data_IF_501948927697
#
_entry.id   IF_501948927697
#
_cell.length_a   1.000
_cell.length_b   1.000
_cell.length_c   1.000
_cell.angle_alpha   90.00
_cell.angle_beta   90.00
_cell.angle_gamma   90.00
#
_symmetry.space_group_name_H-M   'P 1'
#
loop_
_entity.id
_entity.type
_entity.pdbx_description
1 polymer ?
#
# COMPACT_ATOMS: atom_id res chain seq x y z
N UNK A 1 23.97 -0.50 -28.47
CA UNK A 1 23.21 -0.99 -28.32
C UNK A 1 22.42 -0.58 -28.00
N UNK A 2 21.08 -0.98 -28.26
CA UNK A 2 19.69 -0.86 -29.07
C UNK A 2 18.93 -0.47 -27.51
N UNK A 3 18.72 0.32 -27.18
CA UNK A 3 17.81 0.64 -25.92
C UNK A 3 16.27 0.10 -26.07
N UNK A 4 16.40 -0.55 -24.77
CA UNK A 4 14.96 -1.70 -25.27
C UNK A 4 14.02 -0.68 -24.89
N UNK A 5 13.21 0.00 -25.96
CA UNK A 5 12.19 0.69 -25.51
C UNK A 5 11.42 -0.34 -24.46
N UNK A 6 10.36 0.17 -23.58
CA UNK A 6 9.51 -0.27 -22.66
C UNK A 6 8.04 0.21 -23.12
N UNK A 7 8.02 -0.59 -24.53
CA UNK A 7 6.22 -0.38 -24.86
C UNK A 7 4.98 -0.38 -24.16
N UNK A 8 4.13 0.25 -23.87
CA UNK A 8 3.50 0.32 -23.30
C UNK A 8 2.20 -0.67 -23.23
N UNK A 9 2.53 -1.85 -22.05
CA UNK A 9 1.99 -3.04 -22.08
C UNK A 9 0.81 -2.18 -21.51
N UNK A 10 -0.53 -1.99 -22.72
CA UNK A 10 -1.77 -2.43 -21.79
C UNK A 10 -2.31 -3.41 -21.81
N UNK A 11 -1.85 -3.66 -21.06
CA UNK A 11 -2.78 -5.26 -20.77
C UNK A 11 -3.81 -5.55 -20.99
N UNK A 12 -3.94 -5.53 -22.48
CA UNK A 12 -5.75 -5.88 -22.71
C UNK A 12 -5.95 -7.60 -21.84
N UNK A 13 -7.44 -7.10 -20.96
CA UNK A 13 -7.99 -7.67 -20.02
C UNK A 13 -8.72 -8.54 -21.23
N UNK A 14 -8.60 -10.24 -21.16
CA UNK A 14 -9.50 -10.68 -21.94
C UNK A 14 -10.29 -11.63 -21.49
N UNK A 15 -11.02 -10.91 -20.90
CA UNK A 15 -12.16 -11.59 -19.63
C UNK A 15 -12.06 -11.53 -18.17
N UNK A 16 -12.82 -11.91 -17.49
CA UNK A 16 -12.82 -12.08 -15.74
C UNK A 16 -12.73 -13.61 -15.79
N UNK A 17 -10.99 -13.55 -15.74
CA UNK A 17 -10.37 -14.42 -14.98
C UNK A 17 -10.10 -14.24 -13.20
N UNK A 18 -11.02 -15.33 -12.54
CA UNK A 18 -11.44 -14.90 -11.20
C UNK A 18 -9.87 -15.11 -10.38
N UNK A 19 -8.62 -16.11 -11.08
CA UNK A 19 -7.23 -15.97 -10.40
C UNK A 19 -6.55 -14.96 -10.64
N UNK A 20 -6.96 -13.86 -11.71
CA UNK A 20 -5.78 -12.85 -12.24
C UNK A 20 -6.16 -11.58 -10.98
N UNK A 21 -4.82 -11.38 -10.75
CA UNK A 21 -4.39 -10.23 -9.57
C UNK A 21 -4.82 -8.77 -10.30
N UNK A 22 -5.39 -8.83 -11.45
CA UNK A 22 -5.56 -7.12 -12.10
C UNK A 22 -5.39 -6.16 -11.93
N UNK A 23 -4.71 -5.79 -10.42
CA UNK A 23 -4.42 -4.66 -10.04
C UNK A 23 -3.01 -4.35 -10.40
N UNK A 24 -2.36 -5.60 -9.74
CA UNK A 24 -0.97 -5.67 -9.92
C UNK A 24 -0.67 -5.22 -11.42
N UNK A 25 -1.29 -6.16 -12.46
CA UNK A 25 -0.98 -5.68 -13.93
C UNK A 25 -1.24 -4.32 -14.38
N UNK A 26 -2.56 -3.78 -13.64
CA UNK A 26 -3.32 -2.12 -14.15
C UNK A 26 -2.43 -1.35 -13.57
N UNK A 27 -1.57 -1.46 -12.57
CA UNK A 27 -0.52 -0.58 -12.23
C UNK A 27 1.17 -1.08 -12.47
N UNK A 28 1.54 -2.13 -13.52
CA UNK A 28 2.45 -2.43 -14.32
C UNK A 28 3.75 -2.99 -13.13
N UNK A 29 3.16 -3.45 -12.21
CA UNK A 29 4.28 -4.10 -11.13
C UNK A 29 5.29 -4.98 -11.92
N UNK A 30 4.74 -6.04 -12.81
CA UNK A 30 5.49 -6.74 -12.85
C UNK A 30 6.34 -6.69 -14.08
N UNK A 31 6.20 -5.94 -14.51
CA UNK A 31 6.99 -4.89 -16.17
C UNK A 31 8.25 -4.29 -14.70
N UNK A 32 8.30 -3.99 -13.71
CA UNK A 32 9.14 -3.22 -13.02
C UNK A 32 9.86 -4.12 -12.38
N UNK A 33 9.69 -5.54 -12.09
CA UNK A 33 10.52 -6.59 -11.19
C UNK A 33 11.68 -6.44 -10.93
N UNK A 34 11.84 -6.84 -12.70
CA UNK A 34 13.40 -7.03 -12.85
C UNK A 34 13.99 -6.11 -12.83
N UNK A 35 13.89 -4.92 -13.11
CA UNK A 35 14.12 -3.40 -12.71
C UNK A 35 14.70 -2.78 -11.16
N UNK A 36 13.50 -2.84 -10.76
CA UNK A 36 13.00 -2.22 -9.49
C UNK A 36 13.35 -2.88 -8.31
N UNK A 37 13.38 -4.12 -8.02
CA UNK A 37 13.09 -4.74 -6.94
C UNK A 37 14.40 -6.11 -7.42
N UNK A 38 15.67 -5.79 -7.62
CA UNK A 38 16.58 -6.18 -7.66
C UNK A 38 17.55 -6.03 -6.34
N UNK A 39 18.06 -7.52 -5.98
CA UNK A 39 19.16 -7.66 -4.83
C UNK A 39 19.04 -8.09 -3.31
N UNK A 40 19.90 -8.80 -2.69
CA UNK A 40 20.01 -9.72 -1.53
C UNK A 40 19.17 -9.65 -0.40
N UNK A 41 19.49 -8.19 0.19
CA UNK A 41 18.77 -7.82 1.04
C UNK A 41 16.93 -7.12 0.95
N UNK A 42 15.70 -7.59 1.04
CA UNK A 42 14.72 -7.33 0.77
C UNK A 42 14.53 -6.18 1.42
N UNK A 43 15.14 -5.51 2.50
CA UNK A 43 14.72 -4.45 3.85
C UNK A 43 13.32 -4.89 4.03
N UNK A 44 12.70 -3.74 4.79
CA UNK A 44 11.75 -4.09 6.10
C UNK A 44 10.36 -2.65 5.42
N UNK A 45 9.34 -2.77 5.18
CA UNK A 45 8.38 -2.07 5.40
C UNK A 45 7.29 -1.70 6.56
N UNK A 46 7.48 -0.65 7.41
CA UNK A 46 6.09 -0.74 8.44
C UNK A 46 4.56 -0.73 8.06
N UNK A 47 3.95 -1.48 8.38
CA UNK A 47 2.31 -2.03 8.13
C UNK A 47 1.90 -1.50 9.94
N UNK A 48 0.91 -0.49 9.47
CA UNK A 48 -0.03 -0.55 11.50
C UNK A 48 -0.91 -0.89 10.78
N UNK A 49 -1.36 -1.58 11.49
CA UNK A 49 -2.91 -1.82 10.67
C UNK A 49 -3.96 -2.91 11.96
N UNK A 50 -5.18 -3.25 11.70
CA UNK A 50 -5.58 -4.16 12.45
C UNK A 50 -5.55 -5.75 12.38
N UNK A 51 -5.29 -6.23 13.48
CA UNK A 51 -5.09 -7.69 13.94
C UNK A 51 -3.85 -8.47 13.14
N UNK A 52 -4.30 -9.49 13.69
CA UNK A 52 -3.02 -10.67 13.53
C UNK A 52 -2.92 -12.01 13.10
N UNK A 53 -4.79 -12.34 12.75
CA UNK A 53 -4.68 -13.26 12.37
C UNK A 53 -4.44 -13.81 10.21
N UNK A 54 -4.17 -14.63 10.06
CA UNK A 54 -3.54 -14.62 8.77
C UNK A 54 -2.04 -14.38 8.31
N UNK A 55 -1.31 -13.64 9.36
CA UNK A 55 0.41 -13.80 9.19
C UNK A 55 0.88 -15.14 9.03
N UNK A 56 0.21 -16.14 9.38
CA UNK A 56 1.11 -17.04 8.79
C UNK A 56 0.66 -17.75 7.72
N UNK A 57 -0.15 -17.23 7.07
CA UNK A 57 -0.19 -17.90 5.83
C UNK A 57 0.96 -17.99 4.87
N UNK A 58 1.11 -19.19 3.76
CA UNK A 58 2.36 -19.51 3.19
C UNK A 58 2.81 -18.70 1.98
N UNK A 59 1.89 -17.38 1.62
CA UNK A 59 1.84 -16.32 1.22
C UNK A 59 2.70 -15.24 1.59
N UNK A 60 2.64 -15.57 2.84
CA UNK A 60 3.65 -14.69 3.93
C UNK A 60 4.95 -15.42 4.53
N UNK A 61 5.17 -16.56 4.30
CA UNK A 61 6.33 -17.77 4.94
C UNK A 61 7.66 -16.38 4.62
N UNK A 62 8.12 -16.26 5.69
CA UNK A 62 9.60 -15.52 5.67
C UNK A 62 9.25 -14.41 4.99
N UNK A 63 8.39 -13.38 4.79
CA UNK A 63 8.10 -11.83 4.57
C UNK A 63 7.66 -11.31 5.66
N UNK A 64 7.11 -11.98 6.46
CA UNK A 64 6.62 -11.08 7.88
C UNK A 64 7.38 -11.50 8.89
N UNK A 65 7.52 -9.59 9.67
CA UNK A 65 8.24 -9.89 10.87
C UNK A 65 7.31 -9.53 11.70
N UNK A 66 7.06 -9.63 12.78
CA UNK A 66 6.18 -9.32 14.26
C UNK A 66 7.13 -8.75 15.00
N UNK A 67 6.17 -7.59 15.90
CA UNK A 67 7.09 -7.26 17.00
C UNK A 67 6.29 -7.90 17.64
N UNK A 68 7.82 -8.38 18.83
CA UNK A 68 6.82 -9.01 20.61
C UNK A 68 5.89 -8.74 20.71
N UNK A 69 4.80 -9.12 20.78
CA UNK A 69 3.30 -8.82 20.81
C UNK A 69 3.47 -8.32 22.78
N UNK A 70 2.90 -7.10 22.44
CA UNK A 70 1.99 -6.84 23.62
C UNK A 70 0.55 -8.04 23.48
N UNK A 71 0.36 -8.83 24.36
CA UNK A 71 0.08 -10.70 24.31
C UNK A 71 -1.73 -10.30 23.81
N UNK A 72 -1.91 -9.16 23.54
CA UNK A 72 -3.31 -8.63 23.22
C UNK A 72 -3.45 -7.88 21.84
N UNK A 73 -3.54 -8.66 21.29
CA UNK A 73 -4.12 -7.50 19.64
C UNK A 73 -4.96 -8.16 19.13
N UNK A 74 -5.96 -7.23 18.55
CA UNK A 74 -7.00 -7.94 17.50
C UNK A 74 -6.33 -9.50 16.60
N UNK A 75 -7.61 -10.19 16.79
CA UNK A 75 -7.59 -11.23 16.06
C UNK A 75 -8.00 -10.87 14.49
N UNK A 76 -8.28 -9.67 14.27
CA UNK A 76 -9.11 -9.57 12.73
C UNK A 76 -7.44 -9.88 11.82
N UNK A 77 -8.11 -10.16 10.22
CA UNK A 77 -6.98 -10.99 9.44
C UNK A 77 -6.13 -9.62 8.60
N UNK A 78 -6.98 -8.33 8.63
CA UNK A 78 -6.70 -6.96 7.63
C UNK A 78 -5.51 -6.41 7.57
N UNK A 79 -4.41 -6.60 8.36
CA UNK A 79 -3.08 -6.38 8.56
C UNK A 79 -2.27 -7.62 7.40
N UNK A 80 -2.46 -8.66 7.92
CA UNK A 80 -1.84 -10.20 6.83
C UNK A 80 -2.60 -9.52 5.53
N UNK A 81 -3.99 -9.21 5.08
CA UNK A 81 -4.36 -9.32 4.06
C UNK A 81 -3.59 -7.72 2.98
N UNK A 82 -3.29 -6.95 4.04
CA UNK A 82 -2.25 -5.71 3.89
C UNK A 82 -1.12 -6.08 3.39
N UNK A 83 -0.24 -6.91 3.89
CA UNK A 83 0.90 -7.22 4.14
C UNK A 83 1.20 -8.17 2.72
N UNK A 84 0.03 -9.15 2.20
CA UNK A 84 -0.15 -10.17 1.18
C UNK A 84 0.15 -9.10 -0.03
N UNK A 85 -1.20 -7.92 -0.19
CA UNK A 85 -1.11 -7.13 -1.16
C UNK A 85 0.65 -6.62 -1.80
N UNK A 86 1.39 -6.14 -0.37
CA UNK A 86 2.71 -5.62 -0.53
C UNK A 86 3.29 -6.64 -0.83
N UNK A 87 3.81 -7.58 -0.28
CA UNK A 87 4.81 -8.47 -0.11
C UNK A 87 4.77 -9.98 0.15
N UNK A 88 3.44 -10.65 -0.62
CA UNK A 88 3.06 -12.20 -0.93
C UNK A 88 4.22 -12.72 -1.65
N UNK A 89 4.70 -14.06 -1.38
CA UNK A 89 5.85 -14.44 -2.26
C UNK A 89 5.20 -14.59 -3.65
N UNK A 90 6.44 -15.17 -4.53
CA UNK A 90 6.21 -14.51 -6.03
C UNK A 90 6.84 -15.71 -6.71
N UNK A 91 6.76 -17.14 -5.84
CA UNK A 91 7.85 -18.05 -6.45
C UNK A 91 6.63 -19.35 -7.15
N UNK A 92 5.86 -19.01 -7.04
CA UNK A 92 4.51 -19.65 -7.84
C UNK A 92 4.28 -20.15 -8.79
N UNK A 93 4.98 -19.41 -9.94
CA UNK A 93 4.49 -18.86 -11.02
C UNK A 93 4.80 -20.18 -11.80
N UNK A 94 5.83 -20.89 -12.04
CA UNK A 94 6.43 -21.95 -12.63
C UNK A 94 5.69 -23.48 -12.65
N UNK A 95 4.12 -23.39 -12.56
CA UNK A 95 3.37 -24.76 -13.21
C UNK A 95 2.78 -25.25 -11.91
N UNK A 96 2.59 -24.57 -11.18
CA UNK A 96 2.04 -25.34 -9.61
C UNK A 96 0.66 -24.19 -9.59
N UNK A 97 -0.31 -25.32 -9.73
CA UNK A 97 -1.90 -24.87 -9.60
C UNK A 97 -2.66 -23.77 -8.12
N UNK A 98 -1.70 -23.99 -7.61
CA UNK A 98 -1.54 -23.95 -6.07
C UNK A 98 -1.43 -21.96 -6.00
N UNK A 99 -0.59 -21.13 -6.96
CA UNK A 99 0.55 -19.96 -6.13
C UNK A 99 -0.75 -19.71 -6.95
N UNK A 100 -1.48 -18.61 -5.93
CA UNK A 100 -2.47 -17.82 -6.29
C UNK A 100 -2.87 -16.47 -6.07
N UNK A 101 -1.43 -15.74 -5.57
CA UNK A 101 -1.47 -14.13 -5.48
C UNK A 101 0.40 -13.92 -5.30
N UNK A 102 0.57 -12.88 -6.41
CA UNK A 102 1.95 -12.14 -6.22
C UNK A 102 1.88 -10.99 -4.91
N UNK A 103 2.60 -10.44 -4.86
CA UNK A 103 2.97 -9.01 -4.10
C UNK A 103 3.48 -8.13 -5.01
N UNK A 104 3.42 -7.05 -4.38
CA UNK A 104 3.49 -5.96 -5.23
C UNK A 104 5.32 -5.69 -5.02
N UNK A 105 6.06 -6.03 -4.18
CA UNK A 105 7.53 -6.43 -4.18
C UNK A 105 8.07 -7.79 -3.16
N UNK A 106 9.46 -7.44 -3.00
CA UNK A 106 9.80 -8.57 -2.16
C UNK A 106 10.10 -7.67 -0.88
N UNK A 107 9.42 -7.15 -0.52
CA UNK A 107 9.52 -6.53 1.40
C UNK A 107 9.46 -7.31 1.93
N UNK A 108 10.51 -7.55 3.30
CA UNK A 108 9.38 -7.72 4.16
C UNK A 108 8.84 -6.90 5.07
N UNK A 109 7.94 -7.07 5.51
CA UNK A 109 6.99 -6.01 6.44
C UNK A 109 6.92 -6.84 7.71
N UNK A 110 6.90 -5.27 8.51
CA UNK A 110 7.21 -5.72 9.86
C UNK A 110 5.21 -4.92 10.40
N UNK A 111 5.14 -5.80 11.04
CA UNK A 111 3.48 -6.27 11.53
C UNK A 111 3.45 -5.24 12.98
N UNK A 112 2.74 -4.02 12.77
CA UNK A 112 2.69 -3.39 14.37
C UNK A 112 0.75 -3.36 14.40
N UNK A 113 0.10 -3.65 15.54
CA UNK A 113 -1.60 -3.78 15.55
C UNK A 113 -2.04 -2.56 16.19
N UNK A 114 -2.53 -1.77 15.79
CA UNK A 114 -3.35 -0.73 16.27
C UNK A 114 -4.84 -0.61 17.07
N UNK A 115 -4.92 -2.21 17.12
CA UNK A 115 -6.21 -2.63 17.83
C UNK A 115 -5.50 -3.49 19.12
N UNK A 116 -6.05 -3.31 20.21
CA UNK A 116 -6.59 -4.38 21.68
C UNK A 116 -7.00 -5.81 21.18
N UNK A 117 -7.12 -6.45 21.88
CA UNK A 117 -7.69 -7.66 21.89
C UNK A 117 -9.30 -7.75 22.15
N UNK A 118 -9.61 -6.48 22.95
CA UNK A 118 -11.13 -6.17 22.64
C UNK A 118 -11.67 -5.15 21.41
N UNK A 119 -10.87 -5.38 20.37
CA UNK A 119 -11.36 -4.68 19.15
C UNK A 119 -10.95 -2.97 19.32
N UNK A 120 -11.02 -2.66 20.56
CA UNK A 120 -10.33 -1.09 20.18
C UNK A 120 -9.71 -0.47 20.03
N UNK A 121 -9.93 0.50 19.21
CA UNK A 121 -8.56 1.66 18.83
C UNK A 121 -6.99 2.33 19.56
N UNK A 122 -6.00 1.57 19.58
CA UNK A 122 -4.63 1.98 20.68
C UNK A 122 -4.25 3.06 19.42
N UNK A 123 -4.54 4.56 19.88
CA UNK A 123 -3.57 5.52 19.36
C UNK A 123 -1.83 5.16 19.54
N UNK A 124 -1.95 4.80 21.58
CA UNK A 124 -0.82 4.96 21.84
C UNK A 124 0.09 3.97 21.09
N UNK A 125 -0.96 2.95 20.46
CA UNK A 125 0.20 1.39 19.89
C UNK A 125 0.60 2.40 18.50
N UNK A 126 -0.21 2.80 18.26
CA UNK A 126 -0.21 3.25 16.48
C UNK A 126 1.20 4.61 16.73
N UNK A 127 1.17 5.64 17.64
CA UNK A 127 2.26 6.22 18.22
C UNK A 127 3.37 5.85 18.05
N UNK A 128 3.38 4.97 18.92
CA UNK A 128 4.84 4.10 19.58
C UNK A 128 5.30 3.05 18.11
N UNK A 129 4.52 2.67 17.54
CA UNK A 129 4.28 1.62 15.86
C UNK A 129 5.69 3.34 15.11
N UNK A 130 4.71 4.25 14.64
CA UNK A 130 5.45 5.34 14.35
C UNK A 130 6.63 6.12 14.52
N UNK A 131 6.88 6.28 16.22
CA UNK A 131 8.16 6.42 16.22
C UNK A 131 9.47 5.37 16.41
N UNK A 132 9.04 4.49 16.44
CA UNK A 132 9.89 3.11 16.13
C UNK A 132 10.30 2.94 14.39
N UNK A 133 9.42 3.12 13.58
CA UNK A 133 9.55 3.07 12.35
C UNK A 133 10.47 4.17 11.87
N UNK A 134 10.24 5.45 12.68
CA UNK A 134 11.16 6.65 13.01
C UNK A 134 12.45 6.32 13.28
N UNK A 135 12.72 5.97 14.57
CA UNK A 135 13.84 5.49 15.16
C UNK A 135 15.12 4.41 14.37
N UNK A 136 14.09 3.61 13.33
CA UNK A 136 14.61 2.45 12.72
C UNK A 136 15.39 2.81 11.22
N UNK A 137 14.62 4.16 10.92
CA UNK A 137 14.58 4.91 9.83
C UNK A 137 14.17 3.84 8.65
N UNK A 138 12.78 3.26 8.55
CA UNK A 138 12.37 2.73 7.36
C UNK A 138 11.72 3.36 6.57
N UNK A 139 12.16 2.95 5.15
CA UNK A 139 11.64 3.66 4.12
C UNK A 139 10.32 4.32 4.24
N UNK A 140 9.37 3.75 4.90
CA UNK A 140 8.18 3.52 4.47
C UNK A 140 7.43 3.15 5.62
N UNK A 141 6.26 3.85 6.04
CA UNK A 141 5.22 2.95 6.89
C UNK A 141 3.72 2.93 5.94
N UNK A 142 3.00 2.18 6.10
CA UNK A 142 1.54 2.29 5.65
C UNK A 142 0.20 2.17 6.99
N UNK A 143 -0.30 3.25 6.85
CA UNK A 143 -1.49 3.14 8.01
C UNK A 143 -2.60 2.78 6.75
N UNK A 144 -3.12 1.17 6.54
CA UNK A 144 -4.50 0.90 6.24
C UNK A 144 -5.61 1.16 6.95
N UNK A 145 -5.62 2.71 7.91
CA UNK A 145 -6.87 2.93 8.62
C UNK A 145 -7.21 4.59 8.40
N UNK A 146 -8.59 4.78 9.29
CA UNK A 146 -9.21 5.77 8.88
C UNK A 146 -9.80 6.03 10.18
N UNK A 147 -9.45 6.84 10.68
CA UNK A 147 -9.93 7.42 12.40
C UNK A 147 -10.60 8.58 12.28
N UNK A 148 -11.70 8.99 13.31
CA UNK A 148 -12.19 10.45 13.52
C UNK A 148 -11.49 10.48 14.75
N UNK A 149 -10.76 11.41 15.28
CA UNK A 149 -9.94 11.78 16.83
C UNK A 149 -10.29 13.14 17.09
N UNK A 150 -11.03 13.17 18.43
CA UNK A 150 -10.96 14.29 18.81
C UNK A 150 -9.98 15.26 19.01
N UNK A 151 -8.99 14.79 19.18
CA UNK A 151 -7.80 15.25 19.05
C UNK A 151 -6.51 14.87 18.13
N UNK A 152 -5.62 15.33 17.10
CA UNK A 152 -4.91 14.20 16.47
C UNK A 152 -3.10 15.10 16.82
N UNK A 153 -3.22 16.04 17.65
CA UNK A 153 -1.56 16.41 17.64
C UNK A 153 -0.93 15.24 18.06
N UNK A 154 -0.98 14.35 19.38
CA UNK A 154 -0.20 13.29 19.21
C UNK A 154 0.43 11.88 17.96
N UNK A 155 -0.77 12.34 17.34
CA UNK A 155 -0.46 11.69 15.95
C UNK A 155 0.31 12.56 15.07
N UNK A 156 0.20 13.60 14.53
CA UNK A 156 0.69 14.60 13.80
C UNK A 156 1.97 14.79 14.15
N UNK A 157 2.62 14.59 15.39
CA UNK A 157 3.69 14.40 16.24
C UNK A 157 4.70 13.50 15.95
N UNK A 158 4.00 12.11 16.16
CA UNK A 158 4.88 10.94 15.59
C UNK A 158 4.86 10.86 14.10
N UNK A 159 4.11 11.37 13.41
CA UNK A 159 3.82 11.35 11.62
C UNK A 159 4.89 12.29 11.48
N UNK A 160 5.53 13.59 12.07
CA UNK A 160 6.06 14.79 11.86
C UNK A 160 7.67 14.54 12.25
N UNK A 161 7.48 13.11 13.02
CA UNK A 161 8.98 12.40 13.91
C UNK A 161 9.30 11.35 12.16
N UNK A 162 8.76 10.29 11.99
CA UNK A 162 8.65 9.85 10.47
C UNK A 162 9.23 10.69 9.43
N UNK A 163 8.81 11.45 8.97
CA UNK A 163 9.02 12.58 7.83
C UNK A 163 10.74 13.08 8.27
N UNK A 164 10.99 13.95 9.50
CA UNK A 164 11.90 14.35 9.86
C UNK A 164 13.19 13.69 9.46
N UNK A 165 12.94 12.13 10.16
CA UNK A 165 13.72 11.03 9.99
C UNK A 165 13.53 10.07 8.94
N UNK A 166 13.34 11.15 7.35
CA UNK A 166 13.26 10.57 5.89
C UNK A 166 12.07 9.23 6.18
N UNK A 167 11.18 8.90 6.75
CA UNK A 167 10.73 7.81 6.66
C UNK A 167 9.42 8.77 6.26
N UNK A 168 8.92 7.64 4.41
CA UNK A 168 7.41 8.74 4.29
C UNK A 168 6.55 7.45 4.98
N UNK A 169 5.12 8.54 4.92
CA UNK A 169 3.88 7.77 5.34
C UNK A 169 3.05 8.00 4.19
N UNK A 170 2.19 7.01 4.36
CA UNK A 170 1.63 6.43 3.13
C UNK A 170 0.03 5.79 4.35
N UNK A 171 -1.28 6.62 4.12
CA UNK A 171 -2.06 6.10 4.55
C UNK A 171 -3.50 6.03 3.97
N UNK A 172 -4.16 4.89 3.74
CA UNK A 172 -5.37 4.69 2.83
C UNK A 172 -6.49 6.11 3.37
N UNK A 173 -7.30 6.71 2.13
CA UNK A 173 -8.21 7.33 2.79
C UNK A 173 -9.56 7.46 3.29
N UNK A 174 -10.04 5.78 3.44
CA UNK A 174 -10.65 5.39 4.30
C UNK A 174 -11.56 5.28 2.68
N UNK A 175 -13.30 4.23 3.50
CA UNK A 175 -14.16 3.40 2.52
C UNK A 175 -14.96 3.45 3.65
N UNK A 176 -16.59 3.31 3.00
CA UNK A 176 -17.75 3.63 3.52
C UNK A 176 -18.81 4.67 3.48
N UNK A 177 -18.20 5.85 2.94
CA UNK A 177 -18.76 6.62 2.81
C UNK A 177 -18.60 7.36 0.97
N UNK A 178 -19.78 7.62 0.26
CA UNK A 178 -19.09 8.05 -1.07
C UNK A 178 -19.37 9.27 -0.62
N UNK A 179 -19.82 10.22 0.21
CA UNK A 179 -19.61 11.29 0.98
C UNK A 179 -18.42 12.27 0.66
N UNK A 180 -18.35 13.17 0.64
CA UNK A 180 -17.38 14.62 1.02
C UNK A 180 -17.71 14.59 2.08
N UNK A 181 -17.50 13.52 3.34
CA UNK A 181 -17.65 13.66 4.89
C UNK A 181 -16.40 14.03 5.52
N UNK A 182 -15.51 15.17 4.88
CA UNK A 182 -14.06 15.85 5.12
C UNK A 182 -12.96 15.14 5.59
N UNK A 183 -11.62 14.91 5.96
CA UNK A 183 -10.83 14.84 5.97
C UNK A 183 -10.79 13.71 7.36
N UNK A 184 -10.14 12.37 7.16
CA UNK A 184 -10.05 11.59 8.26
C UNK A 184 -8.69 11.60 8.36
N UNK A 185 -8.11 11.21 9.74
CA UNK A 185 -6.45 10.95 9.87
C UNK A 185 -6.50 9.39 9.44
N UNK A 186 -5.65 9.11 9.31
CA UNK A 186 -4.40 9.98 9.33
C UNK A 186 -4.01 10.41 8.08
N UNK A 187 -5.09 10.89 6.83
CA UNK A 187 -4.71 10.66 6.18
C UNK A 187 -5.19 12.40 4.70
N UNK A 188 -5.92 12.63 6.29
CA UNK A 188 -5.84 14.36 6.21
C UNK A 188 -4.52 15.48 6.66
N UNK A 189 -3.40 14.46 7.27
CA UNK A 189 -2.28 15.14 7.43
C UNK A 189 -1.34 15.47 6.29
N UNK A 190 -0.65 16.61 6.60
CA UNK A 190 -0.30 16.82 4.71
C UNK A 190 1.38 16.32 4.55
N UNK A 191 1.91 16.16 5.80
CA UNK A 191 3.21 15.53 5.56
C UNK A 191 2.50 14.00 4.97
N UNK A 192 1.30 13.51 5.11
CA UNK A 192 1.35 11.88 4.27
C UNK A 192 0.80 12.12 2.74
N UNK A 193 1.42 10.72 2.31
CA UNK A 193 0.75 10.82 0.99
C UNK A 193 -0.70 10.01 1.14
N UNK A 194 -1.94 10.44 0.81
CA UNK A 194 -3.28 9.92 1.15
C UNK A 194 -3.14 8.90 0.03
N UNK A 195 -4.36 8.00 -0.32
CA UNK A 195 -4.48 7.57 -1.13
C UNK A 195 -5.72 6.75 -1.26
N UNK A 196 -6.56 7.31 -2.55
CA UNK A 196 -7.20 6.98 -2.97
C UNK A 196 -7.66 5.80 -3.74
N UNK A 197 -8.81 4.73 -3.56
CA UNK A 197 -8.87 3.71 -4.49
C UNK A 197 -9.62 3.97 -5.91
N UNK A 198 -9.33 2.76 -7.03
CA UNK A 198 -10.36 3.16 -7.75
C UNK A 198 -10.30 1.14 -8.52
N UNK A 199 -11.44 1.70 -9.00
CA UNK A 199 -11.94 0.15 -9.80
C UNK A 199 -11.23 -0.03 -11.06
N UNK A 200 -11.55 -0.91 -11.95
CA UNK A 200 -10.76 -1.31 -13.18
C UNK A 200 -10.76 -0.55 -14.18
N UNK A 201 -11.91 0.58 -14.24
CA UNK A 201 -11.90 1.79 -15.23
C UNK A 201 -11.09 2.74 -14.94
N UNK A 202 -10.57 2.94 -13.88
CA UNK A 202 -9.28 4.11 -13.46
C UNK A 202 -10.46 4.80 -12.58
N UNK A 203 -11.51 4.94 -12.49
CA UNK A 203 -12.80 5.54 -11.49
C UNK A 203 -12.38 5.27 -10.31
N UNK A 204 -13.38 6.30 -9.18
CA UNK A 204 -13.37 5.88 -7.99
C UNK A 204 -13.64 4.88 -7.53
N UNK A 205 -13.30 3.88 -6.82
CA UNK A 205 -14.10 2.46 -6.48
C UNK A 205 -15.57 2.50 -5.82
N UNK A 206 -16.34 1.93 -5.87
CA UNK A 206 -17.59 2.17 -5.02
C UNK A 206 -17.38 2.13 -3.96
N UNK A 207 -17.63 3.31 -2.81
CA UNK A 207 -17.77 3.76 -1.51
C UNK A 207 -16.63 4.20 -1.08
N UNK A 208 -15.37 4.17 -2.32
CA UNK A 208 -14.28 5.49 -1.64
C UNK A 208 -14.53 6.95 -1.22
N UNK A 209 -14.10 6.88 -0.16
CA UNK A 209 -13.98 8.34 0.14
C UNK A 209 -13.28 9.07 -0.99
N UNK A 210 -13.79 10.61 -0.74
CA UNK A 210 -13.36 11.63 -1.52
C UNK A 210 -12.01 12.89 -0.94
N UNK A 211 -11.75 13.41 -1.41
CA UNK A 211 -11.25 14.58 -0.81
C UNK A 211 -9.90 15.02 -1.60
N UNK A 212 -9.92 16.54 -1.14
CA UNK A 212 -8.79 17.36 -1.58
C UNK A 212 -6.98 16.87 -1.34
N UNK A 213 -7.20 16.22 -0.34
CA UNK A 213 -6.28 15.81 0.42
C UNK A 213 -5.47 14.48 -0.32
N UNK A 214 -6.70 13.82 -1.17
CA UNK A 214 -5.65 12.39 -2.20
C UNK A 214 -5.20 12.86 -3.17
N UNK A 215 -3.64 12.46 -2.48
CA UNK A 215 -2.60 12.65 -3.16
C UNK A 215 -2.30 11.94 -4.42
N UNK A 216 -2.62 10.58 -4.95
CA UNK A 216 -2.42 9.89 -5.79
C UNK A 216 -3.28 8.28 -5.17
N UNK A 217 -3.69 7.63 -6.06
CA UNK A 217 -4.46 6.42 -5.73
C UNK A 217 -4.30 5.42 -6.56
N UNK A 218 -4.30 3.99 -6.41
CA UNK A 218 -4.36 2.68 -7.06
C UNK A 218 -6.00 2.08 -6.76
N UNK A 219 -5.70 0.83 -7.74
CA UNK A 219 -6.74 -0.24 -7.50
C UNK A 219 -6.62 -0.74 -6.19
N UNK A 220 -8.43 -0.50 -5.83
CA UNK A 220 -9.24 -0.86 -4.49
C UNK A 220 -10.19 -1.45 -4.39
N UNK A 221 -10.66 -2.02 -5.51
CA UNK A 221 -11.42 -3.05 -5.83
C UNK A 221 -11.66 -4.06 -6.51
N UNK A 222 -11.98 -4.56 -5.63
CA UNK A 222 -11.87 -6.50 -5.73
C UNK A 222 -10.59 -6.95 -6.39
N UNK A 223 -9.61 -6.91 -4.87
CA UNK A 223 -8.26 -6.99 -4.69
C UNK A 223 -8.17 -8.51 -4.07
N UNK A 224 -7.71 -9.71 -4.46
CA UNK A 224 -7.34 -10.55 -4.13
C UNK A 224 -6.34 -10.55 -3.16
N UNK A 225 -6.47 -11.37 -2.28
CA UNK A 225 -5.64 -11.12 -0.93
C UNK A 225 -5.70 -12.42 0.33
N UNK A 226 -5.28 -12.28 1.20
CA UNK A 226 -5.63 -13.16 2.34
C UNK A 226 -6.62 -13.23 3.31
N UNK A 227 -6.85 -14.23 3.81
CA UNK A 227 -7.68 -13.75 5.11
C UNK A 227 -7.77 -14.54 6.67
N UNK A 228 -7.18 -15.73 6.71
CA UNK A 228 -6.53 -16.54 7.61
C UNK A 228 -5.40 -17.37 7.09
N UNK A 229 -5.12 -18.28 8.24
CA UNK A 229 -3.47 -18.79 8.08
C UNK A 229 -3.70 -20.32 7.51
N UNK A 230 -5.36 -20.72 6.60
CA UNK A 230 -4.99 -21.62 6.18
C UNK A 230 -4.78 -21.50 4.28
N UNK A 231 -4.19 -22.59 3.88
CA UNK A 231 -3.47 -22.83 2.59
C UNK A 231 -4.27 -22.54 1.27
N UNK A 232 -5.60 -22.08 1.52
CA UNK A 232 -6.70 -21.75 0.77
C UNK A 232 -7.45 -20.36 1.28
N UNK A 233 -7.24 -19.74 2.03
CA UNK A 233 -7.83 -19.00 2.68
C UNK A 233 -7.75 -17.22 2.42
N UNK A 234 -8.45 -17.45 0.50
CA UNK A 234 -7.91 -16.32 -0.09
C UNK A 234 -9.48 -15.91 -0.56
N UNK A 235 -9.50 -14.02 -0.59
CA UNK A 235 -10.45 -13.46 -0.57
C UNK A 235 -10.25 -12.29 -2.12
N UNK A 236 -11.40 -11.88 -2.37
CA UNK A 236 -11.38 -10.67 -2.96
C UNK A 236 -12.20 -9.57 -2.12
N UNK A 237 -11.14 -8.49 -1.81
CA UNK A 237 -11.89 -7.61 -0.44
C UNK A 237 -11.39 -6.18 -1.21
N UNK A 238 -12.51 -5.05 -1.22
CA UNK A 238 -12.28 -4.10 -1.63
C UNK A 238 -12.58 -2.64 -0.62
N UNK A 239 -11.35 -1.54 -0.79
CA UNK A 239 -10.95 -0.65 0.32
C UNK A 239 -9.71 -0.22 -0.28
N UNK A 240 -9.88 1.37 0.48
CA UNK A 240 -8.52 2.30 0.25
C UNK A 240 -7.21 1.28 0.86
N UNK A 241 -7.41 0.89 1.70
CA UNK A 241 -6.36 0.02 2.49
C UNK A 241 -5.22 -0.69 1.50
N UNK A 242 -5.72 -1.16 0.33
CA UNK A 242 -5.54 -1.95 -0.66
C UNK A 242 -4.70 -1.23 -1.49
N UNK A 243 -4.97 -0.42 -2.00
CA UNK A 243 -4.82 0.75 -2.60
C UNK A 243 -3.31 1.71 -2.03
N UNK A 244 -3.42 1.79 -0.63
CA UNK A 244 -2.61 2.21 -0.22
C UNK A 244 -1.53 1.23 0.07
N UNK A 245 -1.39 -0.16 -0.17
CA UNK A 245 -0.43 -0.76 0.10
C UNK A 245 0.55 -0.84 -1.00
N UNK A 246 -0.11 -0.89 -2.36
CA UNK A 246 0.34 -0.99 -3.81
C UNK A 246 1.04 0.23 -3.64
N UNK A 247 0.72 1.31 -3.41
CA UNK A 247 1.43 2.64 -3.22
C UNK A 247 2.71 2.72 -2.37
N UNK A 248 2.83 1.74 -1.04
CA UNK A 248 3.55 2.00 -0.25
C UNK A 248 4.41 0.84 -0.63
N UNK A 249 4.00 0.29 -1.43
CA UNK A 249 4.67 -1.06 -2.26
C UNK A 249 6.01 -0.11 -3.30
N UNK A 250 5.34 0.39 -4.01
CA UNK A 250 5.89 1.27 -5.26
C UNK A 250 6.87 2.72 -4.52
N UNK A 251 6.71 3.14 -3.38
CA UNK A 251 7.56 3.80 -2.32
C UNK A 251 8.65 3.24 -1.97
N UNK A 252 8.88 2.38 -1.26
CA UNK A 252 9.45 1.10 -1.52
C UNK A 252 10.63 0.48 -2.82
N UNK A 253 10.20 0.29 -3.48
CA UNK A 253 11.12 0.15 -4.80
C UNK A 253 11.87 1.41 -5.01
N UNK A 254 10.90 2.71 -5.27
CA UNK A 254 11.30 3.55 -5.64
C UNK A 254 12.74 4.14 -4.41
N UNK A 255 12.66 4.14 -3.25
CA UNK A 255 13.80 4.05 -2.24
C UNK A 255 14.80 3.14 -2.52
N UNK A 256 14.37 1.70 -3.17
CA UNK A 256 15.35 0.65 -2.73
C UNK A 256 16.21 0.88 -4.13
N UNK A 257 15.93 1.35 -5.14
CA UNK A 257 16.69 2.28 -6.86
C UNK A 257 17.33 3.26 -5.87
N UNK A 258 17.01 4.07 -5.41
CA UNK A 258 17.13 6.12 -5.29
C UNK A 258 16.90 5.83 -3.66
N UNK A 259 18.15 5.90 -3.10
CA UNK A 259 18.09 5.50 -1.58
C UNK A 259 17.94 6.70 -0.70
N UNK A 260 18.13 7.82 -1.33
CA UNK A 260 18.59 9.31 -0.72
C UNK A 260 17.54 10.04 -1.16
N UNK A 261 16.27 10.03 -1.82
CA UNK A 261 14.95 10.21 -1.89
C UNK A 261 14.22 10.65 -0.67
N UNK A 262 13.84 12.03 -0.65
CA UNK A 262 13.65 12.64 0.47
C UNK A 262 11.75 12.32 1.04
N UNK A 263 11.00 12.35 1.61
CA UNK A 263 9.46 12.30 1.25
C UNK A 263 9.10 13.09 0.61
N UNK A 264 9.36 13.99 0.28
CA UNK A 264 8.80 15.55 -0.76
C UNK A 264 9.12 14.93 -2.25
N UNK A 265 10.48 14.04 -2.43
CA UNK A 265 11.08 13.89 -3.48
C UNK A 265 9.52 12.42 -3.88
N UNK A 266 9.58 11.67 -2.91
CA UNK A 266 8.86 10.23 -3.41
C UNK A 266 7.67 11.21 -3.55
N UNK A 267 7.09 12.05 -2.83
CA UNK A 267 5.53 12.45 -3.01
C UNK A 267 5.35 13.18 -4.47
N UNK A 268 6.43 13.81 -4.87
CA UNK A 268 6.80 14.62 -6.26
C UNK A 268 6.62 13.37 -7.43
N UNK A 269 7.32 12.15 -7.61
CA UNK A 269 7.86 11.34 -8.23
C UNK A 269 6.15 10.76 -8.24
N UNK A 270 5.34 10.40 -7.31
CA UNK A 270 4.20 9.94 -8.15
C UNK A 270 3.02 10.31 -8.06
N UNK A 271 3.50 11.55 -8.34
CA UNK A 271 2.69 12.96 -8.90
C UNK A 271 2.86 13.02 -10.53
N UNK A 272 4.26 13.18 -10.16
CA UNK A 272 4.78 12.93 -11.86
C UNK A 272 4.15 11.88 -12.68
N UNK A 273 4.65 10.55 -12.34
CA UNK A 273 4.17 9.44 -12.94
C UNK A 273 2.88 8.59 -12.84
N UNK A 274 1.93 9.69 -12.11
CA UNK A 274 0.38 8.69 -12.13
C UNK A 274 -0.16 8.78 -13.35
N UNK A 275 -0.78 7.98 -13.91
CA UNK A 275 -1.71 7.56 -14.91
C UNK A 275 -2.70 8.56 -14.89
N UNK A 276 -3.24 9.38 -16.09
CA UNK A 276 -4.69 10.29 -15.39
C UNK A 276 -5.42 9.64 -17.00
N UNK A 277 -6.69 9.26 -16.60
CA UNK A 277 -7.62 9.17 -17.02
C UNK A 277 -8.21 9.94 -17.94
N UNK A 278 -8.47 9.88 -19.37
CA UNK A 278 -8.89 10.98 -20.27
C UNK A 278 -9.79 11.67 -19.77
N UNK A 279 -10.12 13.03 -19.62
CA UNK A 279 -11.32 13.93 -19.29
C UNK A 279 -11.08 14.54 -17.69
N UNK A 280 -10.29 13.91 -17.13
CA UNK A 280 -9.58 14.38 -15.51
C UNK A 280 -8.69 15.10 -15.62
N UNK A 281 -8.56 16.50 -15.72
CA UNK A 281 -7.65 17.13 -15.62
C UNK A 281 -6.99 17.78 -14.22
N UNK A 282 -5.91 18.06 -14.31
CA UNK A 282 -5.43 18.65 -12.66
C UNK A 282 -5.50 17.01 -11.43
N UNK A 283 -6.01 17.77 -10.87
CA UNK A 283 -6.15 17.32 -9.31
C UNK A 283 -7.64 17.06 -9.41
N UNK A 284 -8.18 15.68 -8.86
CA UNK A 284 -9.05 15.14 -8.83
C UNK A 284 -9.74 14.58 -7.42
N UNK A 285 -10.82 14.87 -6.99
CA UNK A 285 -11.18 14.70 -5.34
C UNK A 285 -11.18 12.84 -5.76
N UNK A 286 -11.14 12.54 -6.32
CA UNK A 286 -11.64 11.03 -6.20
C UNK A 286 -10.61 10.23 -5.92
N UNK A 287 -9.31 10.41 -6.98
CA UNK A 287 -8.64 9.69 -7.59
C UNK A 287 -7.06 10.65 -7.26
N UNK A 288 -7.25 11.84 -6.90
CA UNK A 288 -5.73 13.07 -6.70
C UNK A 288 -5.09 13.47 -8.12
N UNK A 289 -4.00 13.10 -8.05
CA UNK A 289 -3.27 12.98 -8.95
C UNK A 289 -3.27 12.27 -10.12
N UNK A 290 -3.98 10.73 -9.86
CA UNK A 290 -4.16 9.97 -10.60
C UNK A 290 -3.91 8.65 -10.02
N UNK A 291 -3.63 7.89 -11.46
CA UNK A 291 -3.80 5.93 -10.33
C UNK A 291 -2.02 6.00 -10.98
N UNK A 292 -1.50 5.29 -9.58
CA UNK A 292 -0.34 4.43 -9.60
C UNK A 292 0.02 3.99 -11.02
N UNK A 293 0.99 4.25 -11.75
CA UNK A 293 1.82 4.00 -13.07
C UNK A 293 3.34 3.38 -12.85
N UNK A 294 3.55 1.91 -12.48
CA UNK A 294 5.31 1.53 -12.10
C UNK A 294 5.54 1.95 -13.12
N UNK A 295 5.36 1.88 -14.42
CA UNK A 295 6.36 1.59 -15.87
C UNK A 295 6.61 3.23 -15.69
N UNK A 296 5.85 4.49 -15.69
CA UNK A 296 5.84 5.74 -15.60
C UNK A 296 6.96 5.97 -14.67
N UNK A 297 6.80 5.12 -13.42
CA UNK A 297 7.34 5.67 -12.10
C UNK A 297 8.83 4.98 -12.09
N UNK A 298 9.30 4.11 -12.60
CA UNK A 298 10.93 3.36 -13.08
C UNK A 298 11.79 4.82 -14.70
N UNK A 299 10.74 5.12 -15.53
CA UNK A 299 11.20 5.90 -15.96
C UNK A 299 11.94 7.01 -15.49
N UNK A 300 11.44 7.58 -14.64
CA UNK A 300 11.76 8.78 -13.46
C UNK A 300 12.90 8.24 -12.93
N UNK A 301 13.15 7.29 -12.31
CA UNK A 301 14.08 6.69 -11.59
C UNK A 301 15.05 6.07 -12.10
N UNK A 302 15.20 6.86 -13.57
CA UNK A 302 16.52 6.29 -14.71
C UNK A 302 17.25 7.24 -14.63
#
# INVERSE_FOLDING_TARGET
MQGARVDSLVCRDTGPDPYRQWALYRCGFPAVWAVLDTGADPGEIAVIDRGRAGLNHRELAGRVTREPAASRSSRAAHAAAVAAVIAARRDDYEGDADGRMDGCCSARVRVYSAWDADERFDLEAVRAALLEAARLKLPVVNLSLSISLPNQRDLDDAIAACVRNGVVVVAAMGSGNERDDGPVSPAANPDVIAVGATNREDRPASGANRGEHIWVSAPGENILTVIGDGPFDYKYLSGSSFAAAMVTAAVWLARRKKPDLTPGDVRELLRLSAYRPDGIPGHDTGIGHGRLDMGRLAELLH
#
